data_IF_997142906518
#
_entry.id   IF_997142906518
#
_cell.length_a   1.000
_cell.length_b   1.000
_cell.length_c   1.000
_cell.angle_alpha   90.00
_cell.angle_beta   90.00
_cell.angle_gamma   90.00
#
_symmetry.space_group_name_H-M   'P 1'
#
loop_
_entity.id
_entity.type
_entity.pdbx_description
1 polymer ?
#
# COMPACT_ATOMS: atom_id res chain seq x y z
N UNK A 1 -10.30 10.47 12.26
CA UNK A 1 -10.81 9.87 11.04
C UNK A 1 -10.75 9.59 9.98
N UNK A 2 -10.84 10.59 9.21
CA UNK A 2 -10.45 10.66 7.74
C UNK A 2 -9.35 9.73 7.26
N UNK A 3 -8.05 10.08 8.11
CA UNK A 3 -6.59 9.71 7.39
C UNK A 3 -6.95 8.34 8.19
N UNK A 4 -7.28 7.41 9.26
CA UNK A 4 -7.25 6.45 9.54
C UNK A 4 -8.26 5.74 8.60
N UNK A 5 -9.08 6.35 8.12
CA UNK A 5 -10.51 5.72 6.71
C UNK A 5 -9.46 5.35 5.47
N UNK A 6 -8.54 6.81 5.40
CA UNK A 6 -7.50 6.20 4.37
C UNK A 6 -6.96 5.43 4.18
N UNK A 7 -5.84 5.05 4.95
CA UNK A 7 -4.92 4.25 4.95
C UNK A 7 -5.73 2.89 4.95
N UNK A 8 -7.04 2.41 5.71
CA UNK A 8 -7.87 1.02 5.79
C UNK A 8 -8.05 1.30 3.95
N UNK A 9 -9.18 2.15 3.44
CA UNK A 9 -9.34 1.85 2.01
C UNK A 9 -8.88 1.64 1.39
N UNK A 10 -7.47 2.37 1.25
CA UNK A 10 -6.36 1.88 0.24
C UNK A 10 -5.86 0.86 0.45
N UNK A 11 -5.50 0.29 1.67
CA UNK A 11 -5.00 -1.35 2.20
C UNK A 11 -5.76 -1.96 1.55
N UNK A 12 -6.92 -2.14 1.53
CA UNK A 12 -7.99 -2.94 0.94
C UNK A 12 -7.66 -2.47 -0.60
N UNK A 13 -7.63 -1.44 -1.00
CA UNK A 13 -7.55 -1.41 -2.52
C UNK A 13 -6.60 -2.17 -3.00
N UNK A 14 -5.04 -1.72 -2.25
CA UNK A 14 -4.11 -2.57 -3.04
C UNK A 14 -3.97 -4.40 -2.83
N UNK A 15 -5.09 -4.41 -1.90
CA UNK A 15 -5.11 -6.56 -1.36
C UNK A 15 -5.72 -6.29 -3.08
N UNK A 16 -7.05 -5.84 -3.16
CA UNK A 16 -7.66 -6.23 -4.62
C UNK A 16 -7.00 -6.13 -5.74
N UNK A 17 -6.30 -5.17 -5.94
CA UNK A 17 -5.55 -4.94 -7.03
C UNK A 17 -4.37 -5.71 -7.05
N UNK A 18 -3.71 -6.15 -6.11
CA UNK A 18 -2.26 -7.22 -6.25
C UNK A 18 -2.50 -8.57 -7.09
N UNK A 19 -1.54 -8.48 -8.53
CA UNK A 19 -1.92 -10.34 -8.93
C UNK A 19 -3.56 -10.13 -9.27
N UNK A 20 -3.94 -9.39 -9.50
CA UNK A 20 -5.32 -9.38 -10.31
C UNK A 20 -6.30 -10.04 -8.84
N UNK A 21 -6.02 -10.09 -7.75
CA UNK A 21 -7.04 -9.78 -6.31
C UNK A 21 -6.86 -10.96 -5.61
N UNK A 22 -7.46 -11.31 -4.11
CA UNK A 22 -7.54 -12.50 -3.28
C UNK A 22 -7.75 -13.75 -3.98
N UNK A 23 -9.12 -13.71 -5.05
CA UNK A 23 -9.60 -14.75 -5.61
C UNK A 23 -8.41 -15.61 -6.68
N UNK A 24 -7.78 -14.42 -7.37
CA UNK A 24 -7.14 -15.00 -8.26
C UNK A 24 -5.28 -15.75 -7.47
N UNK A 25 -5.16 -14.91 -6.62
CA UNK A 25 -4.37 -15.34 -5.41
C UNK A 25 -4.39 -16.21 -4.70
N UNK A 26 -5.49 -17.31 -4.38
CA UNK A 26 -6.15 -18.04 -3.41
C UNK A 26 -5.83 -19.28 -4.53
N UNK A 27 -6.23 -18.92 -6.07
CA UNK A 27 -5.72 -20.25 -6.97
C UNK A 27 -4.63 -20.64 -7.38
N UNK A 28 -4.38 -19.65 -7.45
CA UNK A 28 -3.25 -20.21 -8.30
C UNK A 28 -1.83 -20.54 -7.68
N UNK A 29 -1.64 -20.64 -6.13
CA UNK A 29 -0.27 -20.95 -5.43
C UNK A 29 0.57 -20.18 -6.01
N UNK A 30 0.15 -19.18 -5.98
CA UNK A 30 1.85 -18.13 -6.83
C UNK A 30 2.63 -18.58 -6.17
N UNK A 31 3.92 -18.82 -6.56
CA UNK A 31 5.06 -18.83 -6.01
C UNK A 31 5.37 -17.54 -6.36
N UNK A 32 6.49 -17.04 -4.58
CA UNK A 32 7.19 -15.95 -4.14
C UNK A 32 7.99 -15.53 -5.30
N UNK A 33 7.30 -14.70 -6.42
CA UNK A 33 8.58 -14.16 -7.69
C UNK A 33 7.51 -14.39 -8.95
N UNK A 34 6.38 -14.58 -9.30
CA UNK A 34 5.70 -15.12 -9.98
C UNK A 34 5.35 -13.93 -10.65
N UNK A 35 5.62 -14.11 -12.22
CA UNK A 35 5.30 -12.53 -13.12
C UNK A 35 3.95 -11.65 -12.73
N UNK A 36 3.89 -10.43 -12.78
CA UNK A 36 3.01 -9.55 -12.63
C UNK A 36 2.36 -9.12 -11.54
N UNK A 37 3.16 -9.35 -10.35
CA UNK A 37 3.04 -8.34 -9.17
C UNK A 37 2.68 -7.20 -9.67
N UNK A 38 1.73 -6.37 -8.61
CA UNK A 38 1.87 -5.06 -8.91
C UNK A 38 2.57 -4.40 -7.77
N UNK A 39 2.63 -5.32 -6.98
CA UNK A 39 3.74 -4.73 -5.75
C UNK A 39 5.16 -5.28 -5.56
N UNK A 40 6.30 -4.69 -5.61
CA UNK A 40 7.44 -5.73 -4.89
C UNK A 40 7.60 -5.63 -3.45
N UNK A 41 7.81 -6.46 -2.70
CA UNK A 41 7.20 -6.62 -0.99
C UNK A 41 9.11 -6.73 -1.06
N UNK A 42 9.83 -6.83 -0.06
CA UNK A 42 11.37 -6.81 0.50
C UNK A 42 11.91 -8.25 0.99
N UNK A 43 10.81 -9.32 0.79
CA UNK A 43 10.72 -10.96 1.42
C UNK A 43 10.47 -10.94 -0.41
N UNK A 44 9.86 -10.50 -1.21
CA UNK A 44 10.46 -10.95 -2.90
C UNK A 44 11.77 -10.91 -2.98
N UNK A 45 12.99 -9.68 -2.77
CA UNK A 45 13.83 -9.36 -2.89
C UNK A 45 15.31 -10.17 -2.55
N UNK A 46 14.87 -11.00 -1.42
CA UNK A 46 15.46 -11.49 -0.35
C UNK A 46 14.78 -12.79 0.45
N UNK A 47 14.41 -13.58 -0.60
CA UNK A 47 14.43 -15.11 -0.05
C UNK A 47 14.51 -15.53 0.75
N UNK A 48 15.64 -15.44 1.25
CA UNK A 48 16.72 -16.07 2.76
C UNK A 48 16.55 -15.32 4.18
N UNK A 49 15.91 -14.09 3.85
CA UNK A 49 14.87 -13.58 4.87
C UNK A 49 13.66 -13.76 5.12
N UNK A 50 13.06 -14.68 4.32
CA UNK A 50 11.30 -14.59 3.81
C UNK A 50 11.01 -16.55 4.75
N UNK A 51 10.17 -16.18 5.41
CA UNK A 51 9.50 -17.88 5.34
C UNK A 51 9.66 -18.40 4.33
N UNK A 52 10.10 -19.71 4.02
CA UNK A 52 9.58 -20.86 2.90
C UNK A 52 8.52 -20.53 2.20
N UNK A 53 7.18 -19.98 2.92
CA UNK A 53 5.97 -20.15 2.21
C UNK A 53 5.42 -18.63 2.27
N UNK A 54 6.27 -17.59 2.50
CA UNK A 54 5.59 -16.56 2.81
C UNK A 54 5.22 -16.09 1.38
N UNK A 55 4.03 -15.16 1.30
CA UNK A 55 3.17 -14.24 0.80
C UNK A 55 2.55 -13.28 0.76
N UNK A 56 2.55 -12.25 0.33
CA UNK A 56 2.04 -10.86 1.24
C UNK A 56 0.18 -11.53 1.46
N UNK A 57 -0.02 -10.85 2.59
CA UNK A 57 -1.08 -10.88 3.35
C UNK A 57 -2.02 -9.63 3.66
N UNK A 58 -3.25 -9.51 3.17
CA UNK A 58 -3.62 -7.97 4.07
C UNK A 58 -2.88 -6.85 5.23
N UNK A 59 -2.53 -7.81 6.14
CA UNK A 59 -1.88 -6.94 6.94
C UNK A 59 -0.56 -6.21 6.15
N UNK A 60 -0.10 -6.93 5.82
CA UNK A 60 1.44 -6.62 4.70
C UNK A 60 0.75 -5.16 3.88
N UNK A 61 -0.09 -5.65 3.59
CA UNK A 61 -0.85 -4.10 2.39
C UNK A 61 -1.25 -3.07 3.41
N UNK A 62 -2.40 -2.94 4.55
CA UNK A 62 -2.37 -2.52 5.63
C UNK A 62 -1.21 -1.87 5.88
N UNK A 63 0.39 -2.41 6.23
CA UNK A 63 0.82 -1.60 6.28
C UNK A 63 2.31 -0.64 5.32
N UNK A 64 1.57 -1.23 4.36
CA UNK A 64 2.34 -0.42 2.93
C UNK A 64 1.68 0.72 2.75
N UNK A 65 0.37 0.72 3.05
CA UNK A 65 -1.14 1.93 2.87
C UNK A 65 -0.68 3.09 4.07
N UNK A 66 -0.41 2.28 5.34
CA UNK A 66 0.02 3.11 6.57
C UNK A 66 1.12 3.82 6.07
N UNK A 67 2.74 3.21 6.13
CA UNK A 67 3.82 3.98 5.92
C UNK A 67 3.46 5.16 4.67
N UNK A 68 3.25 4.44 3.17
CA UNK A 68 2.95 5.10 2.18
C UNK A 68 1.84 6.77 2.64
N UNK A 69 0.62 6.81 3.24
CA UNK A 69 0.10 7.70 3.69
C UNK A 69 0.89 8.91 4.98
N UNK A 70 2.02 8.29 5.24
CA UNK A 70 2.65 8.85 6.26
C UNK A 70 3.66 9.89 5.88
N UNK A 71 4.42 8.69 4.60
CA UNK A 71 5.66 9.19 4.13
C UNK A 71 5.48 10.11 2.92
N UNK A 72 4.36 10.27 2.21
CA UNK A 72 4.40 10.25 1.11
C UNK A 72 4.71 10.11 -0.11
N UNK A 73 5.47 8.87 -0.48
CA UNK A 73 6.11 8.19 -1.39
C UNK A 73 5.80 6.85 -1.15
N UNK A 74 6.49 5.77 -1.65
CA UNK A 74 6.33 4.21 -1.92
C UNK A 74 8.21 4.16 -0.64
N UNK A 75 8.11 3.48 0.27
CA UNK A 75 8.76 3.14 1.01
C UNK A 75 9.27 1.64 1.57
N UNK A 76 8.30 0.44 1.37
CA UNK A 76 8.69 -0.98 2.17
C UNK A 76 8.25 -1.75 0.27
N UNK A 77 7.18 -0.96 -0.14
CA UNK A 77 6.93 -1.98 -1.28
C UNK A 77 7.01 -1.05 -2.61
N UNK A 78 7.74 -1.78 -3.60
CA UNK A 78 7.50 -0.80 -4.44
C UNK A 78 6.54 -0.80 -6.09
N UNK A 79 5.62 -0.12 -5.96
CA UNK A 79 4.64 -0.22 -7.21
C UNK A 79 5.53 -0.40 -8.56
N UNK A 80 4.95 -2.00 -9.02
CA UNK A 80 5.66 -2.40 -10.34
C UNK A 80 5.09 -1.75 -11.44
N UNK A 81 4.04 -1.80 -11.46
CA UNK A 81 2.53 -1.51 -12.75
C UNK A 81 2.25 -0.07 -12.63
N UNK A 82 1.66 0.02 -14.19
CA UNK A 82 1.64 1.56 -13.86
C UNK A 82 0.16 1.83 -13.44
N UNK A 83 -0.81 0.60 -12.93
CA UNK A 83 -2.00 0.90 -11.93
C UNK A 83 -1.75 1.19 -10.45
N UNK A 84 -0.80 0.47 -10.11
CA UNK A 84 -0.37 0.22 -9.10
C UNK A 84 0.33 1.99 -8.39
N UNK A 85 1.29 2.28 -9.41
CA UNK A 85 1.61 3.62 -9.40
C UNK A 85 0.69 5.25 -9.24
N UNK A 86 -0.33 4.82 -9.73
CA UNK A 86 -1.30 5.58 -9.76
C UNK A 86 -2.18 5.00 -8.63
N UNK A 87 -2.76 4.68 -8.01
CA UNK A 87 -3.60 4.39 -6.61
C UNK A 87 -2.50 4.62 -5.39
N UNK A 88 -1.31 5.04 -5.84
CA UNK A 88 -0.18 4.99 -4.64
C UNK A 88 -0.21 6.60 -4.81
N UNK A 89 0.22 7.04 -5.80
CA UNK A 89 -0.07 8.51 -6.13
C UNK A 89 -1.52 9.38 -6.04
N UNK A 90 -2.35 8.44 -5.80
CA UNK A 90 -3.67 8.53 -5.70
C UNK A 90 -3.78 8.94 -3.49
N UNK A 91 -3.21 7.75 -3.14
CA UNK A 91 -3.21 7.74 -1.62
C UNK A 91 -2.66 9.22 -1.07
N UNK A 92 -0.91 9.16 -1.56
CA UNK A 92 -0.29 9.76 -1.38
C UNK A 92 -1.04 11.70 -1.27
N UNK A 93 -1.85 11.86 -2.34
CA UNK A 93 -2.20 13.56 -2.54
C UNK A 93 -3.53 13.21 -1.60
N UNK A 94 -4.08 12.32 -1.48
CA UNK A 94 -5.26 12.21 -0.66
C UNK A 94 -4.67 12.22 0.69
N UNK A 95 -3.72 11.57 1.39
CA UNK A 95 -3.46 12.36 2.83
C UNK A 95 -2.81 13.58 3.01
N UNK A 96 -1.74 14.05 2.11
CA UNK A 96 -0.60 15.06 2.29
C UNK A 96 -1.92 16.58 2.05
N UNK A 97 -3.20 16.17 1.33
CA UNK A 97 -4.33 17.13 1.62
C UNK A 97 -5.10 17.08 2.40
N UNK A 98 -5.52 15.52 3.59
CA UNK A 98 -6.01 16.00 4.37
C UNK A 98 -4.77 16.27 5.83
N UNK A 99 -3.74 16.45 5.68
CA UNK A 99 -2.63 16.67 6.75
C UNK A 99 -2.56 18.34 6.53
N UNK A 100 -2.77 18.71 5.80
CA UNK A 100 -2.71 20.23 5.45
C UNK A 100 -3.92 20.92 5.38
N UNK A 101 -4.88 20.29 5.45
CA UNK A 101 -6.28 20.73 6.04
C UNK A 101 -6.49 20.83 7.84
N UNK A 102 -6.11 19.93 8.08
CA UNK A 102 -6.19 19.59 9.37
C UNK A 102 -5.45 20.62 10.44
N UNK A 103 -3.55 21.23 9.07
CA UNK A 103 -2.92 22.30 9.72
C UNK A 103 -3.22 23.62 9.77
N UNK A 104 -4.12 23.75 9.00
CA UNK A 104 -4.50 24.82 8.27
C UNK A 104 -5.68 25.47 9.18
N UNK A 105 -6.35 24.64 9.53
CA UNK A 105 -7.67 24.84 10.15
C UNK A 105 -7.39 24.82 11.71
N UNK A 106 -6.15 24.12 12.14
CA UNK A 106 -5.45 24.78 13.36
C UNK A 106 -5.12 25.77 13.36
N UNK A 107 -4.25 26.21 12.52
CA UNK A 107 -3.52 27.89 12.53
C UNK A 107 -5.17 28.55 12.48
N UNK A 108 -5.94 28.73 11.69
CA UNK A 108 -6.97 29.40 11.70
C UNK A 108 -7.74 29.44 13.27
N UNK A 109 -7.66 28.90 14.45
CA UNK A 109 -8.16 28.60 15.11
C UNK A 109 -7.29 29.24 16.65
N UNK A 110 -6.10 29.46 16.33
CA UNK A 110 -4.99 29.68 17.54
C UNK A 110 -4.93 31.18 17.09
N UNK A 111 -4.93 31.36 16.01
CA UNK A 111 -4.78 33.16 15.25
C UNK A 111 -5.92 34.01 15.45
#
# INVERSE_FOLDING_TARGET
MIWTTNVIAFGLLYWELDRGGPWQRAKEKLPVGSPGADFQFPQMENPGLAEPTWRPLLPDYMYVAFTTATAFSPTDAMPLTRRAKGVMAAETILSATTVLLVAARAVSILG
#
